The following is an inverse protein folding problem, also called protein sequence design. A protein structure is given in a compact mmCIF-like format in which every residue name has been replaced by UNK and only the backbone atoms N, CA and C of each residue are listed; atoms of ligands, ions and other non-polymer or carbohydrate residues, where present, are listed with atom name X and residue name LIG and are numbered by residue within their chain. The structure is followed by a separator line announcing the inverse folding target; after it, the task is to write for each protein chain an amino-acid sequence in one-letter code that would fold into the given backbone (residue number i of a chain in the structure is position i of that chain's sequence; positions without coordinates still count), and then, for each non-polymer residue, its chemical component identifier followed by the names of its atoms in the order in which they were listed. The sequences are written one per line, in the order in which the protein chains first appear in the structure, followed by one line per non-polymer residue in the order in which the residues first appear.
data_IF_944388478082
#
_entry.id   IF_944388478082
#
_cell.length_a   1.000
_cell.length_b   1.000
_cell.length_c   1.000
_cell.angle_alpha   90.00
_cell.angle_beta   90.00
_cell.angle_gamma   90.00
#
_symmetry.space_group_name_H-M   'P 1'
#
loop_
_entity.id
_entity.type
_entity.pdbx_description
1 polymer ?
#
# COMPACT_ATOMS: atom_id res chain seq x y z
N UNK A 1 -9.47 -4.46 0.62
CA UNK A 1 -9.04 -5.03 -0.45
C UNK A 1 -10.19 -5.28 -1.30
N UNK A 2 -11.68 -5.22 -0.45
CA UNK A 2 -12.70 -4.49 -0.97
C UNK A 2 -12.77 -3.30 -1.94
N UNK A 3 -12.20 -2.13 -1.25
CA UNK A 3 -12.17 -1.20 -1.78
C UNK A 3 -11.52 -0.90 -3.10
N UNK A 4 -9.97 -1.16 -3.10
CA UNK A 4 -8.97 -1.42 -4.27
C UNK A 4 -9.99 -2.56 -5.39
N UNK A 5 -10.58 -3.36 -5.40
CA UNK A 5 -11.01 -4.22 -5.88
C UNK A 5 -12.66 -3.61 -6.57
N UNK A 6 -13.23 -2.55 -6.36
CA UNK A 6 -13.88 -1.61 -6.80
C UNK A 6 -13.46 -0.60 -7.16
N UNK A 7 -12.33 -0.63 -6.67
CA UNK A 7 -11.63 0.70 -7.82
C UNK A 7 -10.94 0.07 -9.23
N UNK A 8 -10.99 -1.00 -9.59
CA UNK A 8 -10.93 -2.11 -10.42
C UNK A 8 -9.49 -2.58 -10.86
N UNK A 9 -8.51 -2.50 -9.27
CA UNK A 9 -7.56 -3.38 -9.12
C UNK A 9 -7.99 -5.27 -9.42
N UNK A 10 -7.06 -6.26 -9.74
CA UNK A 10 -7.92 -7.53 -9.46
C UNK A 10 -7.84 -8.20 -8.18
N UNK A 11 -6.98 -7.45 -7.29
CA UNK A 11 -7.16 -7.67 -6.06
C UNK A 11 -6.11 -6.79 -4.54
N UNK A 12 -6.69 -7.15 -3.34
CA UNK A 12 -6.10 -6.06 -3.30
C UNK A 12 -4.85 -6.85 -1.83
N UNK A 13 -3.78 -5.58 -1.31
CA UNK A 13 -2.70 -5.56 -0.79
C UNK A 13 -2.80 -6.88 -0.05
N UNK A 14 -3.51 -7.29 0.46
CA UNK A 14 -3.58 -8.47 1.62
C UNK A 14 -3.59 -9.90 1.11
N UNK A 15 -4.53 -9.63 -0.12
CA UNK A 15 -4.57 -10.66 -0.74
C UNK A 15 -3.53 -11.45 -1.28
N UNK A 16 -2.97 -10.33 -2.51
CA UNK A 16 -1.70 -9.57 -2.79
C UNK A 16 -0.48 -10.98 -1.87
N UNK A 17 -0.17 -10.11 -0.62
CA UNK A 17 0.33 -10.42 0.25
C UNK A 17 0.21 -12.07 0.47
N UNK A 18 -0.68 -12.58 0.80
CA UNK A 18 -0.89 -13.37 1.10
C UNK A 18 -0.53 -14.82 -0.42
N UNK A 19 -0.92 -14.39 -1.51
CA UNK A 19 -0.45 -14.90 -2.55
C UNK A 19 1.20 -14.97 -2.94
N UNK A 20 1.77 -13.83 -2.43
CA UNK A 20 3.49 -13.85 -2.62
C UNK A 20 4.49 -14.68 -1.23
N UNK A 21 3.52 -14.55 -0.55
CA UNK A 21 3.60 -14.99 0.71
C UNK A 21 4.33 -13.75 2.07
N UNK A 22 3.98 -13.57 3.27
CA UNK A 22 4.12 -12.73 4.15
C UNK A 22 5.75 -12.58 4.72
N UNK A 23 6.20 -13.48 4.21
CA UNK A 23 7.48 -14.27 5.54
C UNK A 23 8.46 -12.84 4.67
N UNK A 24 8.22 -12.71 3.31
CA UNK A 24 9.24 -12.10 2.47
C UNK A 24 9.40 -10.60 2.57
N UNK A 25 8.05 -9.71 2.97
CA UNK A 25 7.88 -8.74 3.35
C UNK A 25 8.42 -8.74 5.16
N UNK A 26 8.06 -9.64 5.77
CA UNK A 26 9.17 -9.92 7.56
C UNK A 26 10.49 -10.03 7.15
N UNK A 27 11.05 -10.64 6.06
CA UNK A 27 12.38 -11.07 6.21
C UNK A 27 12.84 -9.72 5.95
N UNK A 28 12.49 -8.88 4.72
CA UNK A 28 13.04 -7.42 4.39
C UNK A 28 13.11 -6.86 5.32
N UNK A 29 11.61 -6.60 6.51
CA UNK A 29 11.69 -5.23 7.16
C UNK A 29 13.08 -5.78 8.64
N UNK A 30 12.91 -7.31 9.05
CA UNK A 30 14.05 -7.81 9.72
C UNK A 30 15.65 -7.32 9.22
N UNK A 31 15.79 -7.61 7.86
CA UNK A 31 17.06 -7.10 7.31
C UNK A 31 17.59 -5.85 7.44
N UNK A 32 16.24 -5.25 7.63
CA UNK A 32 16.52 -3.68 6.89
C UNK A 32 17.25 -2.96 8.54
N UNK A 33 15.83 -3.65 9.67
CA UNK A 33 16.17 -3.06 10.97
C UNK A 33 17.48 -3.49 11.56
N UNK A 34 18.32 -4.48 11.22
CA UNK A 34 19.30 -5.12 11.60
C UNK A 34 20.17 -4.17 10.89
N UNK A 35 20.42 -3.93 9.72
CA UNK A 35 21.32 -2.99 8.93
C UNK A 35 21.35 -1.36 9.40
N UNK A 36 20.21 -0.67 10.07
CA UNK A 36 19.91 0.12 10.50
C UNK A 36 20.27 0.17 12.33
N UNK A 37 21.10 -0.79 12.86
CA UNK A 37 20.81 -0.90 13.55
C UNK A 37 20.02 -0.92 15.08
N UNK A 38 18.94 -1.00 14.39
CA UNK A 38 17.56 -0.46 15.13
C UNK A 38 16.94 -1.69 15.48
N UNK A 39 16.05 -1.77 16.49
CA UNK A 39 14.83 -2.88 16.78
C UNK A 39 13.78 -2.66 15.99
N UNK A 40 13.38 -3.90 15.39
CA UNK A 40 12.75 -3.54 14.53
C UNK A 40 11.11 -3.77 15.34
N UNK A 41 10.53 -2.49 14.88
CA UNK A 41 8.74 -2.47 15.40
C UNK A 41 7.77 -3.30 15.02
N UNK A 42 7.46 -4.09 15.30
CA UNK A 42 6.19 -5.02 14.79
C UNK A 42 4.97 -4.82 14.04
N UNK A 43 4.31 -5.16 13.04
CA UNK A 43 3.34 -4.54 12.59
C UNK A 43 2.74 -6.36 12.77
N UNK A 44 1.18 -5.76 12.25
CA UNK A 44 0.49 -6.91 12.03
C UNK A 44 0.76 -8.16 11.15
N UNK A 45 1.39 -7.69 10.34
CA UNK A 45 1.81 -8.75 9.19
C UNK A 45 2.96 -9.19 10.06
N UNK A 46 3.93 -8.74 10.54
CA UNK A 46 4.70 -9.52 11.55
C UNK A 46 4.23 -10.19 12.82
N UNK A 47 2.85 -10.21 13.04
CA UNK A 47 2.43 -10.66 14.06
C UNK A 47 1.86 -12.64 13.47
N UNK A 48 1.45 -12.42 12.32
CA UNK A 48 0.64 -13.44 11.37
C UNK A 48 1.55 -14.22 10.70
N UNK A 49 3.25 -13.64 10.94
CA UNK A 49 4.22 -14.33 10.48
C UNK A 49 4.64 -15.17 11.54
N UNK A 50 5.00 -14.87 12.40
CA UNK A 50 5.14 -14.99 14.37
C UNK A 50 4.27 -16.36 14.32
N UNK A 51 3.04 -16.16 13.96
CA UNK A 51 2.11 -17.15 14.28
C UNK A 51 2.14 -18.66 12.74
N UNK A 52 3.36 -18.62 12.10
CA UNK A 52 3.40 -19.33 11.42
C UNK A 52 1.97 -19.09 9.82
N UNK A 53 1.35 -18.02 9.76
CA UNK A 53 0.74 -17.65 8.84
C UNK A 53 1.07 -16.70 7.98
N UNK A 54 1.66 -17.45 6.75
CA UNK A 54 2.77 -16.98 5.29
C UNK A 54 1.82 -16.66 4.67
N UNK A 55 0.40 -16.74 4.38
CA UNK A 55 -0.06 -16.71 2.82
C UNK A 55 -0.90 -18.11 2.63
N UNK A 56 -1.19 -18.57 1.12
CA UNK A 56 -1.56 -19.12 0.80
C UNK A 56 -0.93 -20.70 0.97
N UNK A 57 0.64 -20.32 0.90
CA UNK A 57 1.36 -21.77 0.84
C UNK A 57 1.19 -21.98 2.24
N UNK A 58 0.83 -21.51 3.26
CA UNK A 58 0.37 -22.42 5.22
C UNK A 58 -0.76 -22.41 5.09
N UNK A 59 -1.80 -22.27 4.11
CA UNK A 59 -3.38 -22.30 4.29
C UNK A 59 -3.93 -21.24 4.93
N UNK A 60 -3.14 -20.44 5.30
CA UNK A 60 -3.47 -19.10 5.88
C UNK A 60 -2.82 -17.93 5.92
N UNK A 61 -2.91 -16.49 5.83
CA UNK A 61 -1.99 -15.44 6.06
C UNK A 61 -3.11 -14.15 6.61
N UNK A 62 -3.20 -13.44 5.82
CA UNK A 62 -4.48 -12.38 6.17
C UNK A 62 -5.77 -12.98 6.33
N UNK A 63 -5.71 -14.08 5.15
CA UNK A 63 -6.93 -14.76 5.49
C UNK A 63 -7.14 -16.16 5.19
N UNK A 64 -7.78 -17.02 5.37
CA UNK A 64 -7.85 -18.40 5.15
C UNK A 64 -8.29 -18.88 3.94
N UNK A 65 -7.56 -20.28 3.68
CA UNK A 65 -7.54 -21.07 2.66
C UNK A 65 -7.96 -22.02 2.81
N UNK A 66 -9.23 -22.68 1.90
CA UNK A 66 -8.88 -24.32 1.42
C UNK A 66 -7.69 -24.69 0.99
N UNK A 67 -7.69 -26.36 1.08
CA UNK A 67 -6.91 -27.04 0.14
C UNK A 67 -7.36 -27.17 -0.94
N UNK A 68 -6.27 -26.28 -2.18
CA UNK A 68 -6.63 -26.59 -3.62
C UNK A 68 -7.45 -25.14 -4.27
N UNK A 69 -7.65 -24.73 -2.72
CA UNK A 69 -9.21 -23.37 -3.43
C UNK A 69 -8.17 -22.46 -2.89
N UNK A 70 -8.08 -21.20 -4.09
CA UNK A 70 -7.31 -20.21 -3.83
C UNK A 70 -8.51 -18.69 -3.13
N UNK A 71 -9.71 -19.08 -3.24
CA UNK A 71 -10.67 -18.10 -2.66
C UNK A 71 -10.16 -17.77 -1.40
N UNK A 72 -10.11 -16.72 -0.48
CA UNK A 72 -10.09 -16.07 0.46
C UNK A 72 -10.94 -15.93 1.53
N UNK A 73 -10.88 -16.49 2.47
CA UNK A 73 -12.11 -16.72 3.64
C UNK A 73 -11.66 -16.04 4.90
N UNK A 74 -12.93 -15.16 5.28
CA UNK A 74 -12.46 -14.62 6.57
C UNK A 74 -11.86 -15.51 7.73
N UNK A 75 -10.92 -14.98 8.58
CA UNK A 75 -10.37 -15.74 9.91
C UNK A 75 -10.56 -14.88 11.22
N UNK A 76 -11.06 -15.57 11.91
CA UNK A 76 -11.31 -15.17 13.07
C UNK A 76 -10.13 -15.05 14.30
N UNK A 77 -9.00 -15.61 13.48
CA UNK A 77 -7.62 -15.35 13.94
C UNK A 77 -7.13 -13.99 13.35
N UNK A 78 -7.27 -14.00 12.22
CA UNK A 78 -6.66 -12.78 12.00
C UNK A 78 -7.25 -11.37 12.51
N UNK A 79 -8.30 -11.32 12.99
CA UNK A 79 -9.52 -10.17 13.81
C UNK A 79 -8.78 -10.22 14.86
N UNK A 80 -8.75 -11.10 15.85
CA UNK A 80 -8.32 -11.13 16.89
C UNK A 80 -6.53 -10.59 16.88
N UNK A 81 -6.20 -11.28 16.56
CA UNK A 81 -4.86 -10.62 16.34
C UNK A 81 -4.61 -9.21 15.88
N UNK A 82 -5.69 -8.92 15.22
CA UNK A 82 -5.76 -7.20 14.89
C UNK A 82 -6.58 -6.29 15.75
N UNK A 83 -7.37 -6.87 16.39
CA UNK A 83 -8.11 -6.61 17.85
C UNK A 83 -6.76 -6.20 18.87
N UNK A 84 -6.08 -7.59 19.41
CA UNK A 84 -4.92 -7.22 19.87
C UNK A 84 -3.72 -6.69 20.06
N UNK A 85 -3.84 -5.77 18.23
CA UNK A 85 -2.33 -5.39 18.08
C UNK A 85 -3.13 -3.93 18.47
N UNK A 86 -4.61 -3.13 18.55
CA UNK A 86 -4.92 -2.41 18.12
C UNK A 86 -5.08 -2.06 19.61
N UNK A 87 -5.43 -2.90 20.58
CA UNK A 87 -5.26 -2.72 22.16
C UNK A 87 -3.75 -2.27 22.83
N UNK A 88 -3.07 -2.80 22.21
CA UNK A 88 -1.69 -2.76 22.86
C UNK A 88 -1.02 -1.61 22.82
N UNK A 89 -1.53 -0.98 21.30
CA UNK A 89 -0.93 0.32 20.73
C UNK A 89 -2.20 1.40 20.98
N UNK A 90 -3.07 1.44 21.95
CA UNK A 90 -3.99 2.68 22.18
C UNK A 90 -4.75 3.14 20.86
N UNK A 91 -4.67 2.00 19.77
CA UNK A 91 -5.37 2.99 18.71
C UNK A 91 -7.01 2.58 18.84
N UNK A 92 -7.52 3.62 18.75
CA UNK A 92 -9.31 3.50 18.90
C UNK A 92 -9.55 3.07 17.12
N UNK A 93 -10.08 2.22 16.77
CA UNK A 93 -10.84 1.92 15.74
C UNK A 93 -12.03 3.20 14.92
N UNK A 94 -12.02 3.65 13.68
CA UNK A 94 -12.73 4.84 12.97
C UNK A 94 -13.07 3.78 11.59
N UNK A 95 -14.21 4.14 11.37
CA UNK A 95 -14.53 3.97 10.04
C UNK A 95 -14.06 4.69 8.94
N UNK A 96 -13.20 3.84 8.39
CA UNK A 96 -12.86 4.33 6.51
C UNK A 96 -13.77 3.99 5.64
N UNK A 97 -13.86 4.83 4.96
CA UNK A 97 -14.44 4.68 3.86
C UNK A 97 -13.67 4.41 2.13
N UNK A 98 -14.50 3.58 1.60
CA UNK A 98 -13.26 3.28 0.31
C UNK A 98 -13.05 4.27 -0.42
N UNK A 99 -13.38 5.33 -0.20
CA UNK A 99 -12.69 6.50 -1.10
C UNK A 99 -11.21 6.81 -0.26
N UNK A 100 -10.91 7.19 0.77
CA UNK A 100 -9.70 7.45 1.36
C UNK A 100 -8.88 5.90 1.27
N UNK A 101 -9.62 4.54 1.57
CA UNK A 101 -8.32 3.57 1.20
C UNK A 101 -8.16 4.00 0.15
N UNK A 102 -8.69 4.12 -1.43
CA UNK A 102 -7.92 4.00 -2.46
C UNK A 102 -6.77 5.51 -2.65
N UNK A 103 -7.43 6.24 -1.97
CA UNK A 103 -6.69 7.69 -1.63
C UNK A 103 -5.50 7.23 -0.84
N UNK A 104 -5.44 6.45 0.19
CA UNK A 104 -4.23 6.50 0.76
C UNK A 104 -2.84 5.13 -0.26
N UNK A 105 -3.96 4.32 -0.47
CA UNK A 105 -3.14 3.69 -1.16
C UNK A 105 -2.43 3.48 -2.54
N UNK A 106 -3.58 4.51 -3.73
CA UNK A 106 -3.24 4.79 -4.74
C UNK A 106 -2.00 5.91 -4.51
N UNK A 107 -2.44 6.83 -3.87
CA UNK A 107 -1.52 8.29 -3.66
C UNK A 107 -0.38 7.78 -3.24
N UNK A 108 0.10 6.69 -2.02
CA UNK A 108 1.46 6.17 -1.94
C UNK A 108 2.02 6.32 -3.45
N UNK A 109 1.70 4.84 -4.46
CA UNK A 109 2.32 4.62 -5.62
C UNK A 109 2.57 6.30 -5.80
N UNK A 110 1.57 7.14 -6.37
CA UNK A 110 1.98 8.22 -7.09
C UNK A 110 2.89 8.93 -6.80
N UNK A 111 3.17 8.99 -5.27
CA UNK A 111 4.10 9.92 -4.34
C UNK A 111 5.55 9.29 -4.50
N UNK A 112 5.58 7.67 -4.40
CA UNK A 112 7.10 7.22 -4.82
C UNK A 112 7.04 7.32 -5.91
N UNK A 113 5.98 7.36 -7.42
CA UNK A 113 6.20 7.36 -8.53
C UNK A 113 6.87 8.86 -8.63
N UNK A 114 6.51 9.58 -8.06
CA UNK A 114 6.85 11.35 -7.96
C UNK A 114 8.43 11.30 -7.63
N UNK A 115 9.06 10.50 -6.68
CA UNK A 115 10.00 10.43 -6.59
C UNK A 115 11.46 9.69 -6.96
N UNK A 116 10.97 8.52 -7.59
CA UNK A 116 11.88 7.53 -8.76
C UNK A 116 11.85 8.78 -10.28
N UNK A 117 10.87 9.43 -10.38
CA UNK A 117 11.25 10.39 -11.65
C UNK A 117 12.09 11.13 -11.40
N UNK A 118 12.15 11.78 -10.16
CA UNK A 118 13.18 13.11 -9.79
C UNK A 118 14.32 12.56 -9.14
N UNK A 119 14.54 11.37 -9.42
CA UNK A 119 15.77 10.31 -8.67
C UNK A 119 16.33 9.83 -10.28
N UNK A 120 15.26 9.89 -11.44
CA UNK A 120 15.91 9.57 -12.66
C UNK A 120 16.00 8.12 -12.97
N UNK A 121 15.29 6.96 -11.99
CA UNK A 121 15.17 5.67 -11.88
C UNK A 121 14.53 5.55 -12.93
N UNK A 122 13.27 6.09 -13.35
CA UNK A 122 12.30 6.29 -14.63
C UNK A 122 12.72 7.42 -15.25
N UNK A 123 12.33 7.27 -16.55
CA UNK A 123 13.00 8.04 -17.49
C UNK A 123 11.52 8.93 -17.19
N UNK A 124 10.17 8.65 -17.91
CA UNK A 124 9.02 9.05 -17.65
C UNK A 124 8.09 8.19 -17.03
N UNK A 125 6.85 9.14 -16.65
CA UNK A 125 5.72 8.79 -15.91
C UNK A 125 5.22 7.70 -16.63
N UNK A 126 4.62 7.81 -17.77
CA UNK A 126 4.58 6.67 -18.51
C UNK A 126 5.04 5.18 -18.65
N UNK A 127 6.19 5.39 -18.31
CA UNK A 127 7.32 4.30 -18.17
C UNK A 127 6.51 3.64 -16.92
N UNK A 128 6.29 4.26 -15.50
CA UNK A 128 5.25 3.36 -14.29
C UNK A 128 3.92 3.58 -14.70
N UNK A 129 3.74 4.16 -15.78
CA UNK A 129 1.78 3.48 -15.69
C UNK A 129 2.48 2.13 -16.47
N UNK A 130 2.90 2.03 -17.09
CA UNK A 130 3.06 0.74 -18.17
C UNK A 130 3.28 -0.54 -17.59
N UNK A 131 4.26 -0.42 -16.65
CA UNK A 131 4.53 -1.04 -15.23
C UNK A 131 3.47 -1.80 -14.15
N UNK A 132 2.76 -0.61 -14.12
CA UNK A 132 1.50 -0.53 -13.26
C UNK A 132 0.58 -1.78 -14.18
N UNK A 133 -0.11 -1.10 -15.33
CA UNK A 133 -0.58 -1.92 -16.20
C UNK A 133 -0.43 -3.57 -16.65
N UNK A 134 1.00 -3.48 -16.88
CA UNK A 134 1.47 -4.62 -17.45
C UNK A 134 1.46 -5.55 -16.28
N UNK A 135 2.48 -5.08 -15.33
CA UNK A 135 2.53 -6.15 -13.64
C UNK A 135 1.63 -6.23 -13.16
N UNK A 136 1.06 -5.28 -12.73
CA UNK A 136 0.45 -4.93 -11.49
C UNK A 136 -1.15 -5.10 -11.58
N UNK A 137 -1.32 -4.93 -12.52
CA UNK A 137 -3.32 -5.25 -12.92
C UNK A 137 -3.77 -4.02 -12.65
N UNK A 138 -2.74 -2.86 -12.61
CA UNK A 138 -3.69 -0.99 -12.47
C UNK A 138 -5.28 -1.23 -13.65
N UNK A 139 -6.31 -0.68 -13.33
CA UNK A 139 -7.28 -0.50 -14.21
C UNK A 139 -6.85 0.20 -15.58
N UNK A 140 -6.77 -0.66 -16.52
CA UNK A 140 -6.48 0.38 -18.16
C UNK A 140 -7.20 0.91 -18.49
N UNK A 141 -8.44 1.59 -17.85
CA UNK A 141 -9.03 2.76 -18.52
C UNK A 141 -8.75 3.65 -17.44
N UNK A 142 -8.20 3.95 -16.47
CA UNK A 142 -7.65 4.45 -15.23
C UNK A 142 -5.94 5.06 -15.51
N UNK A 143 -5.31 4.54 -17.00
CA UNK A 143 -4.01 4.57 -17.57
C UNK A 143 -2.87 4.36 -16.78
N UNK A 144 -3.04 4.03 -15.49
CA UNK A 144 -1.69 4.11 -14.61
C UNK A 144 -1.79 5.05 -13.64
N UNK A 145 -0.98 4.61 -12.28
CA UNK A 145 -1.40 5.39 -11.09
C UNK A 145 -0.63 7.05 -11.61
N UNK A 146 0.00 7.27 -12.23
CA UNK A 146 0.64 8.95 -12.51
C UNK A 146 -0.16 9.32 -13.26
N UNK A 147 -1.11 9.06 -14.38
CA UNK A 147 -2.09 9.71 -15.22
C UNK A 147 -3.34 9.49 -14.85
N UNK A 148 -3.44 8.86 -13.66
CA UNK A 148 -4.95 8.93 -12.73
C UNK A 148 -4.20 10.13 -12.00
N UNK A 149 -3.31 10.09 -11.45
CA UNK A 149 -3.11 11.47 -10.48
C UNK A 149 -2.68 12.73 -11.84
N UNK A 150 -2.67 12.67 -12.64
CA UNK A 150 -3.03 13.97 -14.03
C UNK A 150 -4.54 13.73 -13.66
N UNK A 151 -5.20 13.00 -14.00
CA UNK A 151 -6.70 13.02 -14.11
C UNK A 151 -7.61 13.37 -12.65
N UNK A 152 -7.37 13.17 -11.70
CA UNK A 152 -7.53 13.75 -10.26
C UNK A 152 -7.03 15.25 -10.50
N UNK A 153 -5.84 15.51 -10.96
CA UNK A 153 -5.09 16.95 -10.48
C UNK A 153 -4.50 16.54 -9.31
N UNK A 154 -3.24 16.93 -9.52
CA UNK A 154 -2.11 17.04 -8.55
C UNK A 154 -1.82 17.66 -7.68
N UNK A 155 -2.84 18.96 -7.64
CA UNK A 155 -3.22 19.68 -6.01
C UNK A 155 -4.20 18.65 -5.27
N UNK A 156 -5.01 18.57 -5.59
CA UNK A 156 -5.52 17.07 -4.46
C UNK A 156 -4.82 16.24 -3.59
N UNK A 157 -3.63 15.68 -5.18
CA UNK A 157 -2.99 14.56 -4.41
C UNK A 157 -2.39 15.30 -3.28
N UNK A 158 -1.91 16.48 -3.53
CA UNK A 158 -0.76 17.21 -2.58
C UNK A 158 -1.73 17.15 -0.90
N UNK A 159 -3.11 17.47 -0.93
CA UNK A 159 -3.48 17.75 -0.25
C UNK A 159 -3.42 16.50 0.82
N UNK A 160 -4.47 15.62 0.12
CA UNK A 160 -4.65 14.12 0.45
C UNK A 160 -3.47 13.59 1.39
N UNK A 161 -2.31 13.89 0.48
CA UNK A 161 -0.97 13.42 1.10
C UNK A 161 -0.26 14.47 2.65
N UNK A 162 -0.81 15.34 2.54
CA UNK A 162 -0.39 16.22 3.64
C UNK A 162 -1.31 16.40 4.59
N UNK A 163 -2.67 15.30 3.95
CA UNK A 163 -3.63 15.59 5.39
C UNK A 163 -3.13 14.21 5.98
N UNK A 164 -2.90 12.71 5.39
CA UNK A 164 -2.40 11.91 5.93
C UNK A 164 -0.78 12.47 6.48
N UNK A 165 -0.08 12.49 6.33
CA UNK A 165 1.20 13.47 6.85
C UNK A 165 1.09 14.18 8.13
N UNK A 166 -0.62 14.90 8.13
CA UNK A 166 -0.83 15.32 9.42
C UNK A 166 -1.17 14.61 10.71
N UNK A 167 -1.25 12.83 10.35
CA UNK A 167 -1.74 12.25 11.58
C UNK A 167 -0.71 11.76 12.39
N UNK A 168 -1.80 11.75 13.75
CA UNK A 168 -0.54 11.10 14.99
C UNK A 168 0.14 9.89 14.30
N UNK A 169 1.54 9.83 14.48
CA UNK A 169 2.46 9.27 14.00
C UNK A 169 2.37 8.44 12.82
N UNK A 170 2.09 9.78 11.63
CA UNK A 170 2.14 9.12 10.52
C UNK A 170 3.45 8.63 9.90
N UNK A 171 3.68 8.09 8.99
CA UNK A 171 4.96 7.00 8.32
C UNK A 171 5.50 8.74 7.53
N UNK A 172 6.76 9.19 7.55
CA UNK A 172 7.16 10.15 6.47
C UNK A 172 7.01 9.86 5.02
N UNK A 173 7.00 8.60 4.76
CA UNK A 173 6.33 8.45 3.66
C UNK A 173 5.36 9.37 2.70
N UNK A 174 4.25 9.53 3.91
CA UNK A 174 3.20 10.46 3.87
C UNK A 174 4.03 11.88 2.86
N UNK A 175 5.00 12.20 3.26
CA UNK A 175 4.89 13.61 2.80
C UNK A 175 5.18 13.87 1.56
N UNK A 176 4.95 14.52 0.75
CA UNK A 176 4.92 15.08 -0.74
C UNK A 176 6.12 14.85 -1.18
N UNK A 177 6.26 14.64 -2.25
CA UNK A 177 7.08 14.50 -3.10
C UNK A 177 7.79 15.34 -3.39
N UNK A 178 9.04 16.31 -3.91
CA UNK A 178 9.18 17.63 -3.98
C UNK A 178 8.53 17.82 -5.76
N UNK A 179 8.79 17.02 -6.91
CA UNK A 179 8.71 16.71 -7.37
C UNK A 179 6.74 17.03 -7.96
N UNK A 180 6.29 16.32 -7.05
CA UNK A 180 4.49 16.36 -7.52
C UNK A 180 4.02 17.81 -6.44
N UNK A 181 5.05 18.20 -5.65
CA UNK A 181 4.65 19.41 -5.13
C UNK A 181 4.81 20.50 -6.17
N UNK A 182 6.07 20.79 -6.57
CA UNK A 182 6.15 21.69 -7.84
C UNK A 182 5.52 21.60 -9.30
N UNK A 183 5.16 20.46 -9.57
CA UNK A 183 4.09 20.54 -10.67
C UNK A 183 2.78 20.85 -10.07
N UNK A 184 2.52 20.32 -9.06
CA UNK A 184 0.77 20.62 -8.51
C UNK A 184 1.11 22.59 -8.31
N UNK A 185 1.76 23.04 -8.21
CA UNK A 185 1.90 24.44 -7.80
C UNK A 185 2.22 25.47 -9.22
N UNK A 186 2.89 24.52 -10.14
CA UNK A 186 3.19 25.45 -11.60
C UNK A 186 2.02 24.78 -12.01
N UNK A 187 0.63 24.07 -12.21
CA UNK A 187 -0.74 23.81 -12.29
C UNK A 187 0.41 22.79 -13.82
N UNK A 188 1.18 21.74 -13.89
CA UNK A 188 1.48 20.92 -14.76
C UNK A 188 1.09 19.60 -14.22
N UNK A 189 1.43 18.87 -15.29
CA UNK A 189 1.24 17.37 -14.85
C UNK A 189 2.41 16.57 -15.14
N UNK A 190 2.56 15.47 -14.84
CA UNK A 190 3.29 14.03 -15.06
C UNK A 190 3.83 14.13 -16.53
N UNK A 191 2.56 13.72 -17.49
CA UNK A 191 2.48 13.19 -18.42
C UNK A 191 2.07 14.54 -19.71
#
# INVERSE_FOLDING_TARGET
DGALQKFGLAMGPFRMGDLAGLDIGWATRKRKAAEAGMEMKPIVADKLCEAGRFGQKTGAGWYRYEAGNRTPLPDSVTEQLIADYRAAHGITPRKIGDEEIVERCIFALVNEGARILEEGIAARASDIDLVYLNGYGFPLHRGGPMLYADTVGLPQVVRSLRRFAAEPGADAAWQPAPLLVRLAEEGRSFN
#
